data_IF_843274636389
#
_entry.id   IF_843274636389
#
_cell.length_a   1.000
_cell.length_b   1.000
_cell.length_c   1.000
_cell.angle_alpha   90.00
_cell.angle_beta   90.00
_cell.angle_gamma   90.00
#
_symmetry.space_group_name_H-M   'P 1'
#
loop_
_entity.id
_entity.type
_entity.pdbx_description
1 polymer ?
#
# COMPACT_ATOMS: atom_id res chain seq x y z
N UNK A 1 25.22 -2.46 6.66
CA UNK A 1 24.45 -3.17 5.58
C UNK A 1 22.70 -2.39 6.93
N UNK A 2 21.86 -1.73 6.40
CA UNK A 2 20.66 -2.05 7.15
C UNK A 2 19.31 -2.43 6.59
N UNK A 3 18.79 -3.15 7.49
CA UNK A 3 17.46 -3.64 7.49
C UNK A 3 16.44 -3.48 8.03
N UNK A 4 15.49 -3.51 7.54
CA UNK A 4 14.25 -3.48 7.90
C UNK A 4 13.55 -2.05 7.68
N UNK A 5 12.51 -1.80 6.87
CA UNK A 5 11.56 -0.70 6.33
C UNK A 5 11.79 0.63 7.05
N UNK A 6 11.86 0.51 8.37
CA UNK A 6 11.39 1.64 9.48
C UNK A 6 12.95 2.46 9.79
N UNK A 7 13.95 1.70 10.10
CA UNK A 7 15.15 1.86 9.90
C UNK A 7 16.05 2.19 8.20
N UNK A 8 15.76 2.25 7.31
CA UNK A 8 15.98 2.50 5.97
C UNK A 8 15.36 3.30 6.04
N UNK A 9 14.26 3.80 6.14
CA UNK A 9 13.50 5.23 6.44
C UNK A 9 13.97 6.45 7.36
N UNK A 10 14.15 5.63 8.01
CA UNK A 10 15.16 6.89 9.09
C UNK A 10 16.54 7.35 8.79
N UNK A 11 16.90 6.34 8.44
CA UNK A 11 18.29 6.32 7.78
C UNK A 11 18.26 7.54 6.58
N UNK A 12 17.59 7.39 5.69
CA UNK A 12 17.32 8.33 4.55
C UNK A 12 16.90 9.41 5.02
N UNK A 13 16.54 9.63 5.71
CA UNK A 13 15.50 11.15 6.69
C UNK A 13 16.82 12.18 7.01
N UNK A 14 17.77 11.10 7.59
CA UNK A 14 18.72 11.83 8.49
C UNK A 14 19.89 11.92 7.56
N UNK A 15 20.36 11.29 6.55
CA UNK A 15 21.47 11.01 5.78
C UNK A 15 21.20 12.02 4.06
N UNK A 16 20.08 12.36 4.00
CA UNK A 16 19.54 12.92 2.85
C UNK A 16 19.11 14.59 3.05
N UNK A 17 19.67 15.59 2.97
CA UNK A 17 19.11 16.67 3.21
C UNK A 17 18.26 17.02 2.07
N UNK A 18 16.87 17.80 2.48
CA UNK A 18 15.92 18.22 1.81
C UNK A 18 15.14 16.97 1.69
N UNK A 19 15.48 15.69 2.32
CA UNK A 19 14.01 15.14 2.39
C UNK A 19 13.68 14.94 3.53
N UNK A 20 12.39 15.24 3.82
CA UNK A 20 10.84 15.51 4.89
C UNK A 20 9.90 14.41 5.25
N UNK A 21 10.15 12.96 4.63
CA UNK A 21 8.99 11.73 4.76
C UNK A 21 8.74 12.01 6.02
N UNK A 22 8.94 12.03 6.50
CA UNK A 22 9.09 12.30 7.96
C UNK A 22 8.40 13.51 9.23
N UNK A 23 9.12 14.41 8.42
CA UNK A 23 8.46 15.91 8.90
C UNK A 23 9.16 16.30 10.20
N UNK A 24 8.78 17.47 10.48
CA UNK A 24 9.78 17.84 11.71
C UNK A 24 8.96 18.13 13.01
N UNK A 25 7.80 17.80 13.01
CA UNK A 25 7.18 17.93 14.15
C UNK A 25 6.76 17.03 14.90
N UNK A 26 7.03 16.40 15.93
CA UNK A 26 7.00 15.54 16.63
C UNK A 26 5.86 14.55 16.56
N UNK A 27 4.34 14.98 16.27
CA UNK A 27 3.53 14.78 16.81
C UNK A 27 3.12 13.77 15.09
N UNK A 28 3.90 15.17 14.46
CA UNK A 28 3.38 13.87 12.66
C UNK A 28 4.16 13.34 12.21
N UNK A 29 5.09 13.21 12.99
CA UNK A 29 6.09 11.88 12.88
C UNK A 29 5.72 10.83 13.55
N UNK A 30 5.04 10.66 14.85
CA UNK A 30 4.44 9.83 15.49
C UNK A 30 3.16 9.23 14.31
N UNK A 31 2.76 10.03 13.87
CA UNK A 31 1.42 9.77 12.94
C UNK A 31 1.66 9.34 11.70
N UNK A 32 2.85 9.85 10.99
CA UNK A 32 3.79 8.38 10.07
C UNK A 32 3.86 7.35 10.12
N UNK A 33 4.63 7.59 11.69
CA UNK A 33 4.78 5.65 12.04
C UNK A 33 4.13 5.11 12.30
N UNK A 34 2.66 5.74 12.60
CA UNK A 34 1.81 4.87 13.07
C UNK A 34 0.82 4.11 11.65
N UNK A 35 1.12 4.98 10.65
CA UNK A 35 0.27 4.66 9.29
C UNK A 35 1.36 3.60 8.74
N UNK A 36 2.47 3.98 8.62
CA UNK A 36 3.30 3.07 8.02
C UNK A 36 3.77 1.36 9.08
N UNK A 37 3.66 1.47 10.56
CA UNK A 37 3.06 0.03 11.29
C UNK A 37 1.84 -0.39 11.34
N UNK A 38 1.12 0.27 10.97
CA UNK A 38 -0.50 -0.41 10.55
C UNK A 38 -0.59 -1.04 8.82
N UNK A 39 0.59 -0.49 8.25
CA UNK A 39 0.29 -1.17 6.77
C UNK A 39 1.15 -2.23 6.98
N UNK A 40 2.64 -2.26 7.54
CA UNK A 40 4.19 -2.99 7.39
C UNK A 40 3.57 -4.29 8.49
N UNK A 41 2.31 -4.59 9.28
CA UNK A 41 2.37 -5.17 10.38
C UNK A 41 0.50 -5.73 10.12
N UNK A 42 -0.02 -4.97 10.38
CA UNK A 42 -1.54 -5.19 10.20
C UNK A 42 -2.24 -5.37 9.55
N UNK A 43 -2.34 -4.57 8.32
CA UNK A 43 -2.66 -5.02 7.07
C UNK A 43 -1.86 -6.32 6.06
N UNK A 44 -0.34 -6.52 6.53
CA UNK A 44 0.27 -7.47 5.80
C UNK A 44 -0.75 -8.63 6.70
N UNK A 45 -0.47 -8.76 7.65
CA UNK A 45 -1.02 -9.87 8.10
C UNK A 45 -2.04 -10.18 8.36
N UNK A 46 -3.09 -9.40 8.08
CA UNK A 46 -4.66 -9.70 7.71
C UNK A 46 -5.06 -9.61 5.93
N UNK A 47 -4.34 -8.99 5.31
CA UNK A 47 -4.79 -8.73 3.97
C UNK A 47 -3.69 -9.75 3.41
N UNK A 48 -2.42 -8.74 3.12
CA UNK A 48 -1.27 -9.46 1.78
C UNK A 48 -1.48 -11.32 2.52
N UNK A 49 -0.75 -11.19 3.97
CA UNK A 49 -0.20 -12.65 4.10
C UNK A 49 -1.17 -13.83 4.16
N UNK A 50 -2.35 -13.36 3.76
CA UNK A 50 -3.50 -14.03 2.96
C UNK A 50 -3.63 -14.11 1.60
N UNK A 51 -4.57 -12.88 0.94
CA UNK A 51 -4.39 -12.74 -0.47
C UNK A 51 -3.63 -13.19 -1.51
N UNK A 52 -2.28 -12.36 -1.07
CA UNK A 52 -1.07 -12.50 -1.91
C UNK A 52 -0.31 -13.76 -1.73
N UNK A 53 -0.28 -14.27 -0.82
CA UNK A 53 0.02 -15.94 -0.58
C UNK A 53 -0.13 -16.71 -1.42
N UNK A 54 -2.44 -16.54 -1.04
CA UNK A 54 -2.88 -17.49 -1.40
C UNK A 54 -2.99 -17.60 -3.48
N UNK A 55 -2.84 -16.87 -3.40
CA UNK A 55 -2.87 -16.48 -5.48
C UNK A 55 -1.83 -16.01 -5.45
N UNK A 56 0.02 -15.95 -5.07
CA UNK A 56 1.09 -15.99 -5.93
C UNK A 56 1.93 -16.82 -5.27
N UNK A 57 1.98 -16.78 -4.01
CA UNK A 57 3.29 -17.75 -3.18
C UNK A 57 2.80 -19.10 -3.04
N UNK A 58 1.59 -19.23 -3.18
CA UNK A 58 1.44 -20.61 -2.70
C UNK A 58 1.38 -21.19 -3.62
N UNK A 59 1.25 -20.56 -5.03
CA UNK A 59 0.92 -21.01 -6.79
C UNK A 59 2.56 -21.41 -6.99
N UNK A 60 3.50 -20.43 -6.93
CA UNK A 60 4.66 -20.20 -7.03
C UNK A 60 5.56 -21.29 -6.79
N UNK A 61 5.51 -22.00 -5.23
CA UNK A 61 5.99 -23.06 -4.24
C UNK A 61 5.28 -23.94 -4.69
N UNK A 62 4.25 -24.53 -5.85
CA UNK A 62 3.38 -25.44 -5.49
C UNK A 62 2.90 -26.22 -4.54
N UNK A 63 2.52 -25.22 -3.83
CA UNK A 63 1.58 -25.83 -2.66
C UNK A 63 0.22 -25.64 -3.07
N UNK A 64 -0.33 -25.90 -4.56
CA UNK A 64 -2.07 -26.41 -5.16
C UNK A 64 -2.42 -25.04 -5.28
N UNK A 65 -3.56 -25.07 -5.31
CA UNK A 65 -4.36 -24.20 -5.64
C UNK A 65 -5.17 -23.34 -4.31
N UNK A 66 -5.65 -21.56 -4.25
CA UNK A 66 -5.63 -20.60 -3.16
C UNK A 66 -7.09 -21.44 -2.76
N UNK A 67 -6.65 -21.54 -1.74
CA UNK A 67 -8.03 -21.64 -0.86
C UNK A 67 -9.33 -20.63 -0.52
N UNK A 68 -10.36 -20.81 -1.19
CA UNK A 68 -11.63 -19.80 -1.02
C UNK A 68 -11.81 -19.49 -0.15
N UNK A 69 -11.58 -20.08 1.20
CA UNK A 69 -12.09 -19.73 3.00
C UNK A 69 -10.86 -18.62 3.10
N UNK A 70 -10.03 -18.76 3.01
CA UNK A 70 -8.75 -17.89 3.23
C UNK A 70 -8.63 -16.47 2.41
N UNK A 71 -9.29 -16.52 0.83
CA UNK A 71 -9.07 -15.12 0.19
C UNK A 71 -10.43 -14.55 0.83
N UNK A 72 -11.71 -15.71 0.74
CA UNK A 72 -12.72 -14.68 1.68
C UNK A 72 -12.68 -13.77 3.00
N UNK A 73 -11.76 -14.28 4.09
CA UNK A 73 -11.20 -13.65 5.11
C UNK A 73 -10.43 -12.49 4.80
N UNK A 74 -9.73 -12.62 4.33
CA UNK A 74 -8.59 -11.60 3.84
C UNK A 74 -9.28 -10.64 2.90
N UNK A 75 -10.31 -10.36 1.86
CA UNK A 75 -11.14 -10.00 1.38
C UNK A 75 -12.04 -8.75 2.02
N UNK A 76 -12.98 -10.37 3.41
CA UNK A 76 -13.26 -8.74 4.66
C UNK A 76 -12.56 -7.77 5.25
N UNK A 77 -11.48 -8.59 5.44
CA UNK A 77 -10.44 -7.19 6.49
C UNK A 77 -9.72 -6.48 5.20
N UNK A 78 -9.95 -6.63 4.12
CA UNK A 78 -9.43 -5.73 3.16
C UNK A 78 -10.46 -5.01 3.15
N UNK A 79 -11.99 -5.29 3.18
CA UNK A 79 -12.97 -3.77 3.27
C UNK A 79 -12.67 -3.11 4.28
N UNK A 80 -12.66 -3.60 5.29
CA UNK A 80 -12.06 -2.58 6.51
C UNK A 80 -10.79 -1.70 6.49
N UNK A 81 -9.92 -2.37 5.71
CA UNK A 81 -8.68 -1.48 5.51
C UNK A 81 -9.16 -0.34 4.75
N UNK A 82 -10.08 -0.48 3.56
CA UNK A 82 -10.22 -0.29 2.70
C UNK A 82 -11.23 1.43 3.10
N UNK A 83 -11.96 0.91 3.55
CA UNK A 83 -13.13 1.86 4.53
C UNK A 83 -12.34 2.87 5.11
N UNK A 84 -10.95 2.60 6.39
CA UNK A 84 -10.27 3.25 6.93
C UNK A 84 -9.36 4.41 6.12
N UNK A 85 -8.80 3.83 4.90
CA UNK A 85 -8.26 4.61 4.25
C UNK A 85 -8.76 5.31 3.64
N UNK A 86 -10.06 5.42 3.03
CA UNK A 86 -10.89 6.22 2.48
C UNK A 86 -11.65 7.54 3.34
N UNK A 87 -11.56 6.57 4.68
CA UNK A 87 -12.16 7.53 5.53
C UNK A 87 -10.88 8.62 5.65
N UNK A 88 -9.67 8.42 6.63
CA UNK A 88 -8.18 8.93 6.40
C UNK A 88 -8.18 10.10 4.79
N UNK A 89 -8.33 9.59 3.96
CA UNK A 89 -8.34 10.66 2.84
C UNK A 89 -9.37 11.66 2.29
N UNK A 90 -10.30 10.98 3.04
CA UNK A 90 -11.84 12.43 2.86
C UNK A 90 -11.40 13.28 3.96
N UNK A 91 -10.38 13.11 5.14
CA UNK A 91 -10.72 14.63 5.93
C UNK A 91 -9.22 14.95 6.06
N UNK A 92 -8.05 14.58 5.24
CA UNK A 92 -6.44 14.88 5.36
C UNK A 92 -6.19 14.56 3.71
N UNK A 93 -5.45 15.80 3.78
CA UNK A 93 -4.88 15.98 2.53
C UNK A 93 -4.06 14.46 1.76
N UNK A 94 -3.24 14.12 2.70
CA UNK A 94 -2.68 12.95 2.60
C UNK A 94 -2.55 12.02 4.12
N UNK A 95 -2.42 10.71 4.03
CA UNK A 95 -2.90 9.45 5.15
C UNK A 95 -2.62 10.42 6.50
N UNK A 96 -1.32 11.04 6.70
CA UNK A 96 -0.74 11.22 7.81
C UNK A 96 -0.99 12.91 8.14
N UNK A 97 -1.05 13.56 7.15
CA UNK A 97 -2.04 15.17 6.93
C UNK A 97 -1.84 15.42 6.13
N UNK A 98 -1.47 16.76 6.23
CA UNK A 98 -1.30 17.95 4.73
C UNK A 98 -0.23 18.16 4.18
N UNK A 99 0.51 16.85 4.36
CA UNK A 99 1.96 16.83 3.38
C UNK A 99 2.06 14.98 3.30
N UNK A 100 2.57 14.96 1.97
CA UNK A 100 3.25 13.75 1.79
C UNK A 100 4.34 13.03 2.90
N UNK A 101 4.15 11.90 2.62
CA UNK A 101 5.11 11.37 3.75
C UNK A 101 5.21 9.95 3.44
N UNK A 102 6.25 9.26 4.40
CA UNK A 102 6.74 8.03 4.27
C UNK A 102 4.94 6.97 4.34
N UNK A 103 4.13 7.57 5.10
CA UNK A 103 2.82 6.91 5.35
C UNK A 103 2.50 6.47 3.93
N UNK A 104 2.31 7.41 3.33
CA UNK A 104 1.44 7.10 1.72
C UNK A 104 2.32 6.68 0.51
N UNK A 105 3.31 6.50 1.10
CA UNK A 105 4.71 5.74 0.38
C UNK A 105 4.38 4.38 0.66
N UNK A 106 3.87 4.08 2.20
CA UNK A 106 4.30 2.59 2.28
C UNK A 106 2.56 2.27 2.03
N UNK A 107 1.95 2.77 2.15
CA UNK A 107 0.56 2.48 2.13
C UNK A 107 0.07 1.88 0.48
N UNK A 108 0.80 2.96 -0.11
CA UNK A 108 0.60 2.75 -1.99
C UNK A 108 1.12 1.70 -2.32
N UNK A 109 2.26 1.14 -1.81
CA UNK A 109 2.99 0.04 -2.17
C UNK A 109 2.40 -1.38 -1.48
N UNK A 110 2.03 -1.28 -0.60
CA UNK A 110 0.84 -2.29 -0.35
C UNK A 110 0.17 -2.24 -0.47
N UNK A 111 -0.87 -1.41 -1.21
CA UNK A 111 -2.08 -1.74 -1.79
C UNK A 111 -1.57 -2.11 -3.33
N UNK A 112 -0.37 -1.61 -4.12
CA UNK A 112 -0.37 -1.57 -5.47
C UNK A 112 -0.45 -3.10 -5.82
N UNK A 113 0.22 -4.29 -4.85
CA UNK A 113 -0.12 -5.57 -5.09
C UNK A 113 -1.83 -6.03 -5.03
N UNK A 114 -2.01 -5.23 -4.74
CA UNK A 114 -3.78 -5.65 -4.20
C UNK A 114 -4.01 -4.93 -5.50
N UNK A 115 -4.06 -3.86 -5.89
CA UNK A 115 -4.65 -3.71 -6.99
C UNK A 115 -4.22 -4.03 -8.39
N UNK A 116 -3.05 -4.85 -8.92
CA UNK A 116 -2.24 -5.61 -9.30
C UNK A 116 -3.28 -7.12 -9.64
N UNK A 117 -3.50 -7.21 -8.33
CA UNK A 117 -4.56 -8.75 -8.10
C UNK A 117 -5.88 -8.48 -8.69
N UNK A 118 -6.38 -7.04 -8.86
CA UNK A 118 -7.59 -6.78 -9.14
C UNK A 118 -8.81 -7.18 -8.04
N UNK A 119 -8.11 -6.85 -6.57
CA UNK A 119 -8.94 -6.93 -5.46
C UNK A 119 -9.75 -6.08 -4.53
N UNK A 120 -9.17 -4.84 -5.31
CA UNK A 120 -9.71 -3.40 -4.71
C UNK A 120 -10.79 -3.22 -5.94
N UNK A 121 -11.68 -3.05 -5.14
CA UNK A 121 -13.07 -2.20 -5.80
C UNK A 121 -13.27 -0.66 -5.59
N UNK A 122 -12.16 0.03 -6.35
CA UNK A 122 -12.05 1.35 -5.94
C UNK A 122 -13.13 2.33 -6.20
N UNK A 123 -14.27 1.57 -7.23
CA UNK A 123 -15.51 2.45 -6.81
C UNK A 123 -16.38 2.67 -5.67
N UNK A 124 -15.96 1.63 -4.80
CA UNK A 124 -16.52 1.84 -3.55
C UNK A 124 -15.68 2.77 -2.47
N UNK A 125 -14.83 3.51 -3.06
CA UNK A 125 -14.05 4.01 -2.30
C UNK A 125 -13.05 5.30 -3.02
N UNK A 126 -14.28 6.35 -3.00
CA UNK A 126 -14.14 7.95 -3.66
C UNK A 126 -12.70 8.25 -3.30
N UNK A 127 -12.23 8.45 -1.84
CA UNK A 127 -11.16 9.26 -1.51
C UNK A 127 -10.16 8.93 -1.33
N UNK A 128 -9.84 7.35 -1.02
CA UNK A 128 -8.94 6.92 -1.30
C UNK A 128 -8.55 6.05 -3.00
N UNK A 129 -9.29 5.94 -3.29
CA UNK A 129 -9.13 6.72 -4.95
C UNK A 129 -7.90 7.88 -5.65
N UNK A 130 -9.34 8.88 -5.62
CA UNK A 130 -8.01 10.21 -5.43
C UNK A 130 -6.70 10.16 -4.87
N UNK A 131 -7.16 9.80 -3.64
CA UNK A 131 -5.47 9.88 -3.12
C UNK A 131 -4.54 8.77 -4.09
N UNK A 132 -5.03 7.63 -3.99
CA UNK A 132 -4.05 6.65 -4.57
C UNK A 132 -3.52 6.84 -6.01
N UNK A 133 -4.17 7.50 -6.85
CA UNK A 133 -4.16 8.05 -8.05
C UNK A 133 -3.43 9.10 -7.85
N UNK A 134 -3.24 9.87 -7.12
CA UNK A 134 -2.22 11.01 -6.72
C UNK A 134 -0.99 10.72 -6.38
N UNK A 135 -0.80 9.51 -5.74
CA UNK A 135 0.21 8.44 -5.54
C UNK A 135 1.03 8.27 -7.01
N UNK A 136 0.04 7.38 -7.32
CA UNK A 136 0.64 6.60 -8.60
C UNK A 136 1.08 7.55 -9.88
N UNK A 137 0.34 8.79 -9.77
CA UNK A 137 0.91 9.65 -10.72
C UNK A 137 2.53 10.45 -10.57
N UNK A 138 2.38 10.13 -9.13
CA UNK A 138 4.67 10.61 -9.02
C UNK A 138 5.26 9.71 -10.12
N UNK A 139 6.55 10.45 -10.46
CA UNK A 139 7.45 9.57 -11.43
C UNK A 139 8.28 8.82 -10.38
N UNK A 140 8.16 8.82 -9.37
CA UNK A 140 8.95 7.86 -7.99
C UNK A 140 8.37 6.47 -7.91
N UNK A 141 6.70 6.52 -8.11
CA UNK A 141 6.33 4.96 -8.27
C UNK A 141 5.66 4.92 -9.79
N UNK A 142 6.04 5.42 -10.78
CA UNK A 142 5.91 4.41 -12.21
C UNK A 142 6.24 3.85 -12.18
N UNK A 143 7.75 3.23 -12.05
CA UNK A 143 8.19 2.60 -12.19
C UNK A 143 7.78 1.11 -11.49
N UNK A 144 7.30 0.98 -10.27
CA UNK A 144 6.34 -0.30 -9.46
C UNK A 144 5.51 -0.67 -10.74
N UNK A 145 4.43 0.66 -11.61
CA UNK A 145 3.62 -0.23 -12.47
C UNK A 145 3.79 -0.29 -13.24
N UNK A 146 5.37 -0.90 -13.85
CA UNK A 146 5.64 -1.55 -14.85
C UNK A 146 6.01 -2.62 -14.70
N UNK A 147 6.10 -3.35 -13.15
CA UNK A 147 6.52 -4.64 -12.56
C UNK A 147 5.64 -5.96 -13.39
N UNK A 148 6.41 -6.66 -13.67
CA UNK A 148 5.19 -8.19 -14.24
C UNK A 148 5.46 -9.16 -13.85
N UNK A 149 3.95 -9.67 -13.04
CA UNK A 149 3.94 -10.97 -12.06
C UNK A 149 3.64 -12.01 -13.06
N UNK A 150 4.74 -12.75 -13.62
CA UNK A 150 5.10 -14.27 -14.49
C UNK A 150 3.85 -15.08 -13.93
N UNK A 151 2.92 -15.14 -15.27
CA UNK A 151 1.60 -15.77 -15.54
C UNK A 151 0.22 -15.35 -14.68
N UNK A 152 0.39 -14.19 -14.24
CA UNK A 152 -0.27 -13.15 -13.59
C UNK A 152 -0.51 -12.01 -14.77
N UNK A 153 -2.17 -11.27 -15.13
CA UNK A 153 -1.57 -9.95 -16.00
C UNK A 153 -2.56 -9.42 -14.83
N UNK A 154 -2.47 -8.24 -14.88
CA UNK A 154 -3.50 -6.58 -14.38
C UNK A 154 -4.38 -6.83 -13.95
N UNK A 155 -5.13 -6.44 -13.64
CA UNK A 155 -6.52 -5.55 -14.79
C UNK A 155 -5.85 -3.89 -15.57
N UNK A 156 -6.47 -4.34 -16.61
CA UNK A 156 -6.24 -2.99 -17.77
C UNK A 156 -6.10 -1.31 -16.93
N UNK A 157 -6.59 -1.37 -15.84
CA UNK A 157 -6.80 -0.04 -15.37
C UNK A 157 -5.31 0.28 -14.34
N UNK A 158 -4.57 -1.14 -13.91
CA UNK A 158 -3.79 -0.83 -13.09
C UNK A 158 -2.37 0.19 -13.34
N UNK A 159 -2.08 0.17 -14.92
CA UNK A 159 -1.11 1.24 -15.42
C UNK A 159 -1.95 2.83 -15.73
N UNK A 160 -3.32 2.87 -15.40
CA UNK A 160 -3.71 4.25 -15.41
C UNK A 160 -4.09 4.84 -14.83
N UNK A 161 -3.20 6.37 -14.77
CA UNK A 161 -3.52 6.82 -13.66
C UNK A 161 -4.83 7.71 -13.58
N UNK A 162 -5.17 7.68 -13.79
CA UNK A 162 -6.96 8.58 -14.12
C UNK A 162 -7.84 7.50 -13.74
N UNK A 163 -7.57 6.35 -13.57
CA UNK A 163 -8.35 4.72 -13.47
C UNK A 163 -9.70 4.96 -12.80
#
# INVERSE_FOLDING_TARGET
YIVGTSAIIEWLEDSISHNNLLGDKAIFRAEVRRIMEWFNRKFNTEVESTIVFEKIMKVFIGKGNPDANVLRVGRKNLIIHMQYIDWLSKNRDWLAGNTYSAADITAAANLSILDYLGEIKWRDYSYAKEWYARVKSRPSFRSILLDKIPGLLPPKYYSDLDF
#
